data_IF_725595435866
#
_entry.id   IF_725595435866
#
_cell.length_a   1.000
_cell.length_b   1.000
_cell.length_c   1.000
_cell.angle_alpha   90.00
_cell.angle_beta   90.00
_cell.angle_gamma   90.00
#
_symmetry.space_group_name_H-M   'P 1'
#
loop_
_entity.id
_entity.type
_entity.pdbx_description
1 polymer ?
#
# COMPACT_ATOMS: atom_id res chain seq x y z
N UNK A 1 -11.13 -10.14 -10.11
CA UNK A 1 -11.81 -9.08 -10.12
C UNK A 1 -11.83 -8.46 -9.08
N UNK A 2 -10.90 -7.34 -8.68
CA UNK A 2 -11.14 -6.83 -7.34
C UNK A 2 -11.76 -5.79 -6.87
N UNK A 3 -13.12 -5.93 -6.93
CA UNK A 3 -14.18 -5.40 -6.48
C UNK A 3 -13.76 -4.22 -5.49
N UNK A 4 -13.74 -3.01 -5.78
CA UNK A 4 -13.24 -1.94 -4.56
C UNK A 4 -13.40 -2.68 -3.17
N UNK A 5 -12.14 -3.18 -2.91
CA UNK A 5 -12.59 -3.39 -1.00
C UNK A 5 -12.82 -1.85 -0.16
N UNK A 6 -13.39 -1.08 -0.40
CA UNK A 6 -13.68 0.19 0.19
C UNK A 6 -15.35 -0.35 0.30
N UNK A 7 -15.75 -1.17 0.75
CA UNK A 7 -17.23 -1.62 1.18
C UNK A 7 -16.83 -2.49 2.20
N UNK A 8 -18.33 -2.14 3.33
CA UNK A 8 -18.55 -2.91 4.13
C UNK A 8 -17.97 -3.97 4.40
N UNK A 9 -17.63 -4.68 5.73
CA UNK A 9 -17.26 -5.88 5.87
C UNK A 9 -17.91 -7.14 5.33
N UNK A 10 -19.33 -6.89 5.00
CA UNK A 10 -20.24 -7.97 4.42
C UNK A 10 -19.94 -8.02 2.96
N UNK A 11 -19.12 -6.91 1.96
CA UNK A 11 -18.88 -7.04 0.56
C UNK A 11 -17.48 -8.32 0.44
N UNK A 12 -16.36 -8.26 1.55
CA UNK A 12 -15.28 -9.29 2.20
C UNK A 12 -16.23 -10.78 2.06
N UNK A 13 -16.92 -10.81 2.94
CA UNK A 13 -17.29 -12.08 3.57
C UNK A 13 -18.13 -12.53 2.22
N UNK A 14 -19.18 -11.48 1.44
CA UNK A 14 -20.03 -12.29 -0.07
C UNK A 14 -19.19 -12.94 -0.67
N UNK A 15 -18.02 -12.28 -1.44
CA UNK A 15 -17.12 -12.01 -2.49
C UNK A 15 -16.03 -13.26 -2.73
N UNK A 16 -16.20 -14.19 -1.59
CA UNK A 16 -15.24 -15.13 -1.48
C UNK A 16 -15.64 -16.06 -0.55
N UNK A 17 -16.53 -17.66 -1.09
CA UNK A 17 -16.69 -18.61 -0.51
C UNK A 17 -15.57 -19.10 0.46
N UNK A 18 -14.00 -18.50 0.09
CA UNK A 18 -13.02 -18.88 1.63
C UNK A 18 -11.47 -17.67 1.33
N UNK A 19 -11.40 -17.17 2.23
CA UNK A 19 -10.59 -15.92 2.51
C UNK A 19 -8.94 -16.50 1.54
N UNK A 20 -8.92 -15.79 0.77
CA UNK A 20 -7.51 -15.46 -0.17
C UNK A 20 -6.23 -16.17 1.04
N UNK A 21 -5.27 -16.58 0.42
CA UNK A 21 -3.72 -16.60 1.51
C UNK A 21 -3.06 -14.99 1.20
N UNK A 22 -3.42 -14.16 1.02
CA UNK A 22 -2.69 -12.82 1.04
C UNK A 22 -3.56 -12.02 0.18
N UNK A 23 -3.80 -10.56 0.16
CA UNK A 23 -4.27 -9.39 0.10
C UNK A 23 -3.29 -8.16 -0.64
N UNK A 24 -3.21 -7.39 -1.30
CA UNK A 24 -2.26 -6.40 -1.68
C UNK A 24 -2.98 -5.55 -1.84
N UNK A 25 -3.24 -4.82 -0.74
CA UNK A 25 -4.03 -3.27 -0.91
C UNK A 25 -3.19 -2.50 -1.81
N UNK A 26 -4.33 -1.36 -1.98
CA UNK A 26 -4.24 0.32 -2.71
C UNK A 26 -2.61 1.09 -2.14
N UNK A 27 -2.75 0.90 -0.70
CA UNK A 27 -2.30 1.82 0.17
C UNK A 27 -2.28 1.34 1.58
N UNK A 28 -1.16 1.89 2.28
CA UNK A 28 -1.48 1.29 3.79
C UNK A 28 -2.55 1.63 4.44
N UNK A 29 -3.03 2.75 4.38
CA UNK A 29 -4.56 3.14 5.03
C UNK A 29 -5.50 2.01 4.60
N UNK A 30 -5.43 1.52 3.58
CA UNK A 30 -6.49 0.63 2.92
C UNK A 30 -6.14 -0.98 3.97
N UNK A 31 -5.09 -0.60 3.51
CA UNK A 31 -4.81 -1.91 4.86
C UNK A 31 -5.01 -2.30 6.15
N UNK A 32 -5.15 -1.19 7.10
CA UNK A 32 -5.21 -0.63 8.31
C UNK A 32 -6.62 -1.19 8.27
N UNK A 33 -7.58 -0.46 7.01
CA UNK A 33 -8.91 -0.61 7.53
C UNK A 33 -9.70 -1.81 7.61
N UNK A 34 -9.05 -2.36 6.58
CA UNK A 34 -8.94 -3.65 6.09
C UNK A 34 -8.62 -4.62 7.55
N UNK A 35 -7.24 -4.73 8.35
CA UNK A 35 -7.26 -5.65 9.46
C UNK A 35 -8.39 -5.24 10.21
N UNK A 36 -8.68 -4.18 10.98
CA UNK A 36 -9.77 -3.47 11.58
C UNK A 36 -10.49 -4.34 11.12
N UNK A 37 -11.34 -4.47 9.99
CA UNK A 37 -12.71 -4.92 9.74
C UNK A 37 -12.68 -6.64 9.82
N UNK A 38 -11.35 -7.16 9.29
CA UNK A 38 -10.77 -8.73 9.48
C UNK A 38 -10.66 -8.90 11.01
N UNK A 39 -10.77 -8.24 12.06
CA UNK A 39 -10.44 -7.98 13.34
C UNK A 39 -11.97 -8.30 14.24
N UNK A 40 -13.01 -7.63 13.31
CA UNK A 40 -14.13 -7.81 14.10
C UNK A 40 -14.89 -8.94 13.81
N UNK A 41 -14.19 -9.84 12.32
CA UNK A 41 -15.30 -11.24 12.16
C UNK A 41 -14.07 -12.31 12.55
N UNK A 42 -13.01 -12.05 13.35
CA UNK A 42 -12.12 -12.85 14.02
C UNK A 42 -11.48 -13.40 12.76
N UNK A 43 -10.74 -12.84 11.31
CA UNK A 43 -9.73 -12.97 10.58
C UNK A 43 -8.57 -12.56 11.30
N UNK A 44 -7.47 -12.68 11.40
CA UNK A 44 -6.37 -12.88 11.85
C UNK A 44 -5.32 -12.46 10.85
N UNK A 45 -4.64 -11.48 10.99
CA UNK A 45 -3.31 -11.12 9.77
C UNK A 45 -2.08 -11.12 10.71
N UNK A 46 -1.28 -11.99 9.94
CA UNK A 46 -1.24 -12.86 8.51
C UNK A 46 -1.67 -14.11 9.14
N UNK A 47 -1.98 -14.76 9.98
CA UNK A 47 -2.27 -15.51 10.29
C UNK A 47 -3.36 -16.26 9.22
N UNK A 48 -3.96 -16.21 9.42
CA UNK A 48 -5.70 -16.36 8.18
C UNK A 48 -5.09 -15.88 6.54
N UNK A 49 -4.88 -14.12 7.08
CA UNK A 49 -4.52 -13.95 5.32
C UNK A 49 -3.16 -12.69 5.39
N UNK A 50 -2.64 -12.69 4.57
CA UNK A 50 -1.43 -11.92 5.08
C UNK A 50 -2.05 -10.50 3.95
N UNK A 51 -1.29 -9.24 4.15
CA UNK A 51 -1.58 -8.06 3.92
C UNK A 51 -0.63 -7.29 3.09
N UNK A 52 -0.29 -6.71 2.15
CA UNK A 52 0.31 -5.52 2.08
C UNK A 52 0.03 -4.31 1.65
N UNK A 53 0.39 -2.93 1.83
CA UNK A 53 0.52 -2.04 1.66
C UNK A 53 1.10 -1.14 0.64
N UNK A 54 0.97 0.20 0.12
CA UNK A 54 2.16 0.74 -0.39
C UNK A 54 1.96 2.37 0.22
N UNK A 55 3.19 2.82 0.07
CA UNK A 55 3.56 4.59 0.53
C UNK A 55 4.13 4.14 2.01
N UNK A 56 4.02 3.48 2.68
CA UNK A 56 5.08 3.82 3.65
C UNK A 56 4.88 4.75 4.92
N UNK A 57 3.38 5.29 4.76
CA UNK A 57 3.15 6.21 5.49
C UNK A 57 3.83 6.20 6.95
N UNK A 58 4.59 6.47 7.19
CA UNK A 58 5.30 6.66 8.66
C UNK A 58 4.45 7.32 9.76
N UNK A 59 4.10 8.72 9.75
CA UNK A 59 3.71 9.57 9.87
C UNK A 59 2.68 9.25 10.55
N UNK A 60 1.71 8.34 10.07
CA UNK A 60 0.47 7.55 10.53
C UNK A 60 0.33 6.26 10.86
N UNK A 61 1.14 6.07 11.73
CA UNK A 61 1.45 4.77 12.01
C UNK A 61 1.94 4.69 13.40
N UNK A 62 2.02 4.28 14.70
CA UNK A 62 2.52 4.21 15.75
C UNK A 62 2.85 3.12 15.67
N UNK A 63 3.11 1.94 15.19
CA UNK A 63 3.61 1.01 15.18
C UNK A 63 3.48 0.33 13.62
N UNK A 64 4.71 0.71 12.55
CA UNK A 64 4.79 -0.43 11.16
C UNK A 64 4.35 -1.77 11.28
N UNK A 65 3.46 -1.72 10.69
CA UNK A 65 3.25 -3.06 10.69
C UNK A 65 2.89 -4.09 9.35
N UNK A 66 2.88 -3.03 8.84
CA UNK A 66 2.41 -3.85 7.35
C UNK A 66 3.92 -4.11 6.62
N UNK A 67 3.90 -4.89 5.96
CA UNK A 67 4.69 -5.07 4.47
C UNK A 67 4.39 -4.08 3.07
N UNK A 68 5.14 -2.85 2.72
CA UNK A 68 4.68 -2.47 1.86
C UNK A 68 5.87 -1.94 0.92
N UNK A 69 5.70 -0.62 0.19
CA UNK A 69 6.45 0.06 -0.68
C UNK A 69 6.78 1.17 -0.12
N UNK A 70 7.74 1.61 0.34
CA UNK A 70 8.13 3.26 0.78
C UNK A 70 8.91 3.56 -0.34
N UNK A 71 8.40 4.69 -0.30
CA UNK A 71 8.13 5.95 -1.55
C UNK A 71 8.79 7.21 -0.64
N UNK A 72 9.80 7.49 -0.96
CA UNK A 72 10.53 8.33 -0.88
C UNK A 72 9.81 10.18 -1.54
N UNK A 73 9.27 10.43 -0.78
CA UNK A 73 7.95 11.26 -0.97
C UNK A 73 9.18 13.00 -1.03
N UNK A 74 10.07 12.85 -0.61
CA UNK A 74 10.83 13.73 -0.66
C UNK A 74 11.85 14.17 -1.67
N UNK A 75 12.30 12.84 -2.10
CA UNK A 75 13.41 12.72 -3.12
C UNK A 75 11.88 13.33 -4.27
N UNK A 76 10.77 12.57 -3.53
CA UNK A 76 10.13 12.86 -4.98
C UNK A 76 9.49 14.10 -5.47
N UNK A 77 9.18 14.98 -4.27
CA UNK A 77 8.51 16.30 -4.36
C UNK A 77 10.14 17.24 -5.13
N UNK A 78 11.27 16.99 -4.63
CA UNK A 78 12.31 17.68 -5.27
C UNK A 78 12.76 17.55 -6.35
N UNK A 79 12.48 16.42 -7.04
CA UNK A 79 12.25 16.09 -8.62
C UNK A 79 11.54 16.87 -9.17
N UNK A 80 10.39 16.97 -8.74
CA UNK A 80 8.73 17.54 -9.30
C UNK A 80 9.24 19.76 -9.77
N UNK A 81 9.68 19.67 -8.40
CA UNK A 81 10.31 21.04 -8.77
C UNK A 81 11.66 20.79 -9.63
N UNK A 82 12.56 20.42 -9.37
CA UNK A 82 13.55 20.43 -10.51
C UNK A 82 13.09 20.45 -12.25
N UNK A 83 12.60 19.64 -11.68
CA UNK A 83 11.93 19.08 -13.50
C UNK A 83 11.13 20.12 -13.98
N UNK A 84 10.17 21.05 -13.27
CA UNK A 84 9.29 22.07 -13.21
C UNK A 84 9.69 23.10 -14.10
N UNK A 85 11.38 23.68 -12.82
CA UNK A 85 12.24 24.88 -13.34
C UNK A 85 13.35 24.36 -15.02
N UNK A 86 13.45 23.33 -14.92
CA UNK A 86 14.27 22.50 -16.13
C UNK A 86 13.02 23.27 -17.44
N UNK A 87 11.84 22.58 -17.33
CA UNK A 87 11.38 22.28 -18.08
C UNK A 87 10.74 23.68 -18.59
N UNK A 88 10.67 25.19 -17.19
CA UNK A 88 10.18 26.55 -17.68
C UNK A 88 12.04 26.83 -18.57
N UNK A 89 12.79 26.92 -18.40
CA UNK A 89 13.79 26.88 -19.16
C UNK A 89 14.23 25.94 -20.79
N UNK A 90 13.61 25.40 -21.03
CA UNK A 90 13.47 24.30 -22.05
C UNK A 90 12.25 24.04 -22.50
N UNK A 91 11.38 25.01 -23.00
CA UNK A 91 10.09 24.87 -23.54
C UNK A 91 10.01 23.86 -25.08
N UNK A 92 10.76 23.62 -25.38
CA UNK A 92 10.58 22.80 -26.60
C UNK A 92 11.52 21.66 -26.71
N UNK A 93 11.69 21.26 -25.30
CA UNK A 93 12.16 19.84 -24.77
C UNK A 93 10.65 18.72 -25.32
N UNK A 94 10.82 17.70 -25.31
CA UNK A 94 9.96 16.70 -25.98
C UNK A 94 9.30 16.15 -24.80
N UNK A 95 8.03 15.67 -24.44
CA UNK A 95 7.78 14.93 -23.10
C UNK A 95 8.56 13.73 -22.36
N UNK A 96 8.64 14.27 -21.16
CA UNK A 96 9.40 12.89 -20.13
C UNK A 96 8.27 12.22 -19.77
N UNK A 97 8.54 11.37 -19.58
CA UNK A 97 7.99 10.49 -18.16
C UNK A 97 9.06 9.64 -16.94
N UNK A 98 9.41 10.00 -15.60
CA UNK A 98 10.20 9.95 -15.23
C UNK A 98 9.82 9.12 -14.01
N UNK A 99 10.37 7.81 -13.74
CA UNK A 99 10.26 7.04 -12.92
C UNK A 99 10.95 6.94 -11.88
N UNK A 100 10.17 6.85 -10.23
CA UNK A 100 11.32 6.73 -8.95
C UNK A 100 10.89 5.44 -8.70
N UNK A 101 11.95 4.62 -8.70
CA UNK A 101 11.63 3.36 -7.95
C UNK A 101 11.32 3.33 -6.48
N UNK A 102 10.19 2.65 -5.65
CA UNK A 102 10.23 2.53 -4.67
C UNK A 102 11.01 1.46 -4.01
N UNK A 103 11.02 1.37 -2.64
CA UNK A 103 11.80 0.38 -1.97
C UNK A 103 10.46 -0.98 -1.23
N UNK A 104 11.02 -2.10 -1.17
CA UNK A 104 10.14 -2.91 -1.16
C UNK A 104 10.42 -3.23 0.68
N UNK A 105 9.77 -2.77 1.36
CA UNK A 105 9.45 -3.37 3.04
C UNK A 105 8.95 -4.35 3.53
N UNK A 106 9.49 -5.25 3.90
CA UNK A 106 9.07 -6.90 4.72
C UNK A 106 8.96 -6.53 5.92
N UNK A 107 7.47 -6.85 6.09
CA UNK A 107 7.21 -6.80 8.03
C UNK A 107 6.23 -7.46 8.38
N UNK A 108 5.70 -7.53 9.34
CA UNK A 108 5.15 -8.95 10.12
C UNK A 108 3.27 -8.83 9.61
N UNK A 109 2.85 -8.19 8.72
CA UNK A 109 1.66 -8.49 8.20
C UNK A 109 1.42 -9.62 6.74
N UNK A 110 2.79 -10.07 6.70
CA UNK A 110 3.06 -10.69 5.18
C UNK A 110 3.87 -11.99 5.59
N UNK A 111 4.36 -12.05 6.81
CA UNK A 111 5.40 -12.79 7.42
C UNK A 111 4.38 -13.51 8.73
N UNK A 112 3.93 -14.61 7.57
CA UNK A 112 2.96 -16.08 8.73
C UNK A 112 4.28 -16.96 8.86
N UNK A 113 4.12 -16.84 10.50
CA UNK A 113 5.10 -17.64 11.42
C UNK A 113 4.65 -19.31 10.89
N UNK A 114 5.92 -19.74 10.60
CA UNK A 114 6.02 -21.06 10.60
C UNK A 114 5.69 -22.09 11.83
N UNK A 115 5.04 -22.21 11.99
CA UNK A 115 4.72 -22.83 12.92
C UNK A 115 4.28 -24.18 13.28
#
# INVERSE_FOLDING_TARGET
MLRSLVGSEMCIRDSYDTLPEAIVCGNDMIAKRLTESFRKIGVRVPEDVALTGFDDDEDRMLYPFFSTVHVDTKWLGRRMVHEFLWREEHPEAPKERILVSGEVVVRRSSCKRQG
#
